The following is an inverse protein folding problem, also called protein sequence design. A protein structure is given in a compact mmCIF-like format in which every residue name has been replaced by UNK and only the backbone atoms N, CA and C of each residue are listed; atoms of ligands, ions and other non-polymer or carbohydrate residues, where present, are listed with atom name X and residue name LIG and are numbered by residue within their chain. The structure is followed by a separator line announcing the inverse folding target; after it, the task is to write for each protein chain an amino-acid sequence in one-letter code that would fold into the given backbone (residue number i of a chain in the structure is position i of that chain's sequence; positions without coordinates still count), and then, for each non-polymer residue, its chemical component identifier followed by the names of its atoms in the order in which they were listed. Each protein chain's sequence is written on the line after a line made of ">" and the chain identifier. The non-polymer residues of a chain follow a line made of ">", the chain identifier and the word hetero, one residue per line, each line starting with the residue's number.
data_IF_489783090660
#
_entry.id   IF_489783090660
#
_cell.length_a   1.000
_cell.length_b   1.000
_cell.length_c   1.000
_cell.angle_alpha   90.00
_cell.angle_beta   90.00
_cell.angle_gamma   90.00
#
_symmetry.space_group_name_H-M   'P 1'
#
loop_
_entity.id
_entity.type
_entity.pdbx_description
1 polymer ?
#
# COMPACT_ATOMS: atom_id res chain seq x y z
N UNK A 1 39.95 4.72 -30.71
CA UNK A 1 40.04 3.73 -29.50
C UNK A 1 38.71 4.56 -28.04
N UNK A 2 37.96 3.96 -28.04
CA UNK A 2 36.74 4.38 -26.86
C UNK A 2 37.26 3.47 -25.52
N UNK A 3 37.64 4.27 -24.60
CA UNK A 3 38.53 4.13 -23.24
C UNK A 3 36.94 2.94 -22.57
N UNK A 4 37.40 2.00 -22.43
CA UNK A 4 36.18 1.25 -21.35
C UNK A 4 36.46 1.77 -20.18
N UNK A 5 34.95 2.80 -20.08
CA UNK A 5 34.50 3.18 -18.79
C UNK A 5 34.25 2.10 -17.87
N UNK A 6 35.18 2.16 -17.16
CA UNK A 6 35.32 0.97 -16.12
C UNK A 6 33.96 1.48 -15.14
N UNK A 7 32.42 0.05 -15.28
CA UNK A 7 31.36 0.80 -14.46
C UNK A 7 31.83 0.71 -13.30
N UNK A 8 30.90 1.50 -12.72
CA UNK A 8 30.83 1.67 -11.25
C UNK A 8 29.69 0.36 -10.61
N UNK A 9 30.01 -0.30 -9.52
CA UNK A 9 28.74 -1.23 -8.65
C UNK A 9 27.81 -0.52 -8.46
N UNK A 10 27.54 0.57 -8.66
CA UNK A 10 26.17 1.63 -8.24
C UNK A 10 25.84 1.10 -9.66
N UNK A 11 26.24 1.52 -11.10
CA UNK A 11 25.90 1.54 -12.38
C UNK A 11 25.10 0.53 -12.60
N UNK A 12 25.99 -0.43 -12.29
CA UNK A 12 25.35 -1.91 -12.66
C UNK A 12 24.00 -2.58 -11.79
N UNK A 13 24.20 -2.08 -10.48
CA UNK A 13 22.94 -2.08 -9.99
C UNK A 13 21.80 -1.55 -10.19
N UNK A 14 21.63 -0.25 -11.01
CA UNK A 14 20.84 0.72 -11.61
C UNK A 14 20.26 -0.19 -12.83
N UNK A 15 21.30 -0.71 -13.90
CA UNK A 15 21.08 -1.36 -14.92
C UNK A 15 20.30 -2.37 -14.85
N UNK A 16 20.82 -3.67 -13.66
CA UNK A 16 20.02 -4.60 -13.22
C UNK A 16 18.30 -4.07 -12.72
N UNK A 17 18.08 -3.46 -12.06
CA UNK A 17 17.08 -3.03 -11.47
C UNK A 17 15.91 -2.59 -12.38
N UNK A 18 16.57 -1.69 -12.96
CA UNK A 18 15.35 -0.82 -14.90
C UNK A 18 15.22 -2.14 -15.55
N UNK A 19 16.20 -3.30 -15.68
CA UNK A 19 15.82 -4.10 -16.63
C UNK A 19 14.85 -5.52 -16.57
N UNK A 20 14.90 -5.54 -14.65
CA UNK A 20 14.14 -6.42 -14.39
C UNK A 20 12.82 -5.72 -14.02
N UNK A 21 12.78 -4.73 -13.66
CA UNK A 21 11.53 -3.82 -13.49
C UNK A 21 10.56 -3.86 -15.17
N UNK A 22 11.18 -4.19 -15.77
CA UNK A 22 10.64 -4.38 -17.32
C UNK A 22 10.16 -5.65 -17.17
N UNK A 23 10.59 -6.73 -16.55
CA UNK A 23 10.96 -8.03 -17.23
C UNK A 23 9.60 -8.96 -16.04
N UNK A 24 8.16 -9.03 -16.81
CA UNK A 24 7.28 -9.60 -16.22
C UNK A 24 7.38 -10.90 -15.48
N UNK A 25 8.09 -11.68 -16.27
CA UNK A 25 8.24 -13.20 -15.74
C UNK A 25 9.18 -12.95 -14.95
N UNK A 26 10.01 -12.48 -14.99
CA UNK A 26 11.12 -12.66 -13.56
C UNK A 26 10.66 -12.21 -12.23
N UNK A 27 9.60 -11.47 -12.46
CA UNK A 27 8.78 -10.65 -11.32
C UNK A 27 7.68 -11.73 -10.68
N UNK A 28 7.41 -12.26 -11.24
CA UNK A 28 6.31 -13.64 -11.36
C UNK A 28 6.99 -14.57 -10.69
N UNK A 29 8.00 -15.24 -11.34
CA UNK A 29 8.61 -16.42 -10.72
C UNK A 29 9.41 -15.61 -8.63
N UNK A 30 9.52 -14.44 -8.95
CA UNK A 30 9.71 -14.25 -7.81
C UNK A 30 8.72 -14.10 -6.63
N UNK A 31 7.62 -13.95 -7.24
CA UNK A 31 6.24 -13.88 -6.61
C UNK A 31 6.11 -15.21 -6.03
N UNK A 32 6.51 -16.32 -6.67
CA UNK A 32 6.08 -17.79 -5.86
C UNK A 32 6.70 -18.03 -4.96
N UNK A 33 7.81 -17.54 -4.17
CA UNK A 33 8.06 -17.65 -3.17
C UNK A 33 6.91 -17.23 -1.95
N UNK A 34 5.84 -16.36 -2.71
CA UNK A 34 4.83 -16.40 -1.58
C UNK A 34 3.73 -17.31 -1.28
N UNK A 35 3.62 -18.30 -2.09
CA UNK A 35 3.11 -19.82 -2.57
C UNK A 35 2.74 -20.24 -0.80
N UNK A 36 4.01 -20.56 0.04
CA UNK A 36 4.62 -20.80 0.59
C UNK A 36 5.46 -20.16 1.50
N UNK A 37 5.49 -19.91 2.53
CA UNK A 37 6.57 -19.12 3.50
C UNK A 37 6.72 -20.04 4.78
N UNK A 38 7.97 -20.31 5.21
CA UNK A 38 8.31 -20.24 6.88
C UNK A 38 8.19 -19.23 7.82
N UNK A 39 8.50 -18.11 7.64
CA UNK A 39 8.42 -16.58 8.21
C UNK A 39 7.82 -16.13 7.80
N UNK A 40 6.19 -15.08 8.22
CA UNK A 40 4.99 -14.89 7.68
C UNK A 40 5.83 -13.31 7.21
N UNK A 41 5.22 -12.79 5.81
CA UNK A 41 6.01 -11.58 5.65
C UNK A 41 5.86 -10.56 5.75
N UNK A 42 4.34 -10.60 6.04
CA UNK A 42 3.53 -9.36 6.16
C UNK A 42 3.56 -9.15 8.27
N UNK A 43 3.47 -8.00 8.50
CA UNK A 43 3.79 -7.16 9.25
C UNK A 43 2.41 -6.68 9.47
N UNK A 44 2.03 -6.53 10.38
CA UNK A 44 0.73 -5.45 11.28
C UNK A 44 1.12 -4.35 11.84
N UNK A 45 2.09 -3.47 11.21
CA UNK A 45 2.25 -1.95 12.23
C UNK A 45 1.25 -1.79 13.25
N UNK A 46 1.42 -2.06 14.26
CA UNK A 46 1.45 -1.92 15.77
C UNK A 46 0.06 -1.01 15.74
N UNK A 47 -1.41 -1.43 16.04
CA UNK A 47 -2.56 -0.76 16.88
C UNK A 47 -1.95 0.23 17.83
N UNK A 48 -1.07 1.56 17.34
CA UNK A 48 -0.63 1.98 18.40
C UNK A 48 -2.13 3.28 18.64
N UNK A 49 -3.27 2.35 18.79
CA UNK A 49 -4.32 2.61 19.39
C UNK A 49 -4.70 1.56 20.03
N UNK A 50 -4.39 0.87 21.76
CA UNK A 50 -4.22 -0.67 22.58
C UNK A 50 -5.85 -0.63 22.69
N UNK A 51 -6.57 -0.13 21.68
CA UNK A 51 -8.09 0.68 22.03
C UNK A 51 -8.82 -0.05 21.16
N UNK A 52 -9.20 -0.54 20.04
CA UNK A 52 -9.89 -1.11 19.31
C UNK A 52 -9.98 -2.68 18.91
N UNK A 53 -11.44 -3.16 18.10
CA UNK A 53 -11.59 -4.32 18.36
C UNK A 53 -11.00 -4.63 17.04
N UNK A 54 -10.15 -5.56 16.96
CA UNK A 54 -9.42 -6.38 16.45
C UNK A 54 -7.98 -6.43 16.20
N UNK A 55 -7.68 -7.30 16.81
CA UNK A 55 -6.57 -7.84 16.72
C UNK A 55 -6.48 -8.48 15.18
N UNK A 56 -5.94 -8.28 14.20
CA UNK A 56 -5.62 -9.25 13.25
C UNK A 56 -4.19 -9.86 13.36
N UNK A 57 -4.33 -11.49 13.73
CA UNK A 57 -3.15 -11.95 14.36
C UNK A 57 -2.56 -12.62 12.65
N UNK A 58 -2.38 -11.81 11.68
CA UNK A 58 -2.20 -12.17 10.59
C UNK A 58 -0.49 -12.86 10.88
N UNK A 59 0.69 -13.48 11.18
CA UNK A 59 1.74 -14.14 11.78
C UNK A 59 1.36 -15.72 11.96
N UNK A 60 0.16 -15.75 11.58
CA UNK A 60 -0.25 -16.84 11.88
C UNK A 60 -0.20 -17.63 10.43
N UNK A 61 -0.65 -17.11 9.50
CA UNK A 61 -0.86 -17.46 8.28
C UNK A 61 0.47 -18.05 7.71
N UNK A 62 0.91 -19.03 6.87
CA UNK A 62 1.83 -19.39 5.61
C UNK A 62 1.80 -19.64 4.55
N UNK A 63 0.55 -18.77 3.79
CA UNK A 63 0.64 -18.56 2.72
C UNK A 63 0.06 -17.68 2.12
N UNK A 64 -0.09 -17.14 1.02
CA UNK A 64 -0.57 -15.85 0.13
C UNK A 64 -1.98 -16.26 0.29
N UNK A 65 -2.25 -17.23 0.29
CA UNK A 65 -3.83 -18.05 0.41
C UNK A 65 -4.17 -17.78 1.25
N UNK A 66 -3.60 -18.01 2.54
CA UNK A 66 -4.34 -18.32 3.54
C UNK A 66 -4.14 -16.56 4.47
N UNK A 67 -3.24 -15.82 3.69
CA UNK A 67 -3.39 -14.44 3.76
C UNK A 67 -4.65 -13.44 3.56
N UNK A 68 -4.85 -14.15 1.88
CA UNK A 68 -5.55 -13.65 1.35
C UNK A 68 -7.17 -13.60 1.78
N UNK A 69 -7.32 -14.97 2.32
CA UNK A 69 -8.45 -15.48 3.13
C UNK A 69 -8.60 -14.87 4.23
N UNK A 70 -7.65 -14.43 5.21
CA UNK A 70 -7.79 -13.52 6.60
C UNK A 70 -8.00 -12.27 6.14
N UNK A 71 -7.43 -11.91 5.76
CA UNK A 71 -7.43 -10.18 5.43
C UNK A 71 -8.89 -9.78 4.81
N UNK A 72 -9.21 -10.80 3.43
CA UNK A 72 -10.26 -10.72 3.11
C UNK A 72 -11.57 -10.66 3.92
N UNK A 73 -12.03 -11.68 5.07
CA UNK A 73 -12.95 -11.93 6.15
C UNK A 73 -12.75 -10.61 7.15
N UNK A 74 -11.06 -10.52 7.27
CA UNK A 74 -11.44 -9.27 8.27
C UNK A 74 -12.20 -7.73 7.58
N UNK A 75 -11.66 -7.47 6.51
CA UNK A 75 -12.06 -6.49 5.71
C UNK A 75 -13.11 -6.61 5.44
N UNK A 76 -13.92 -7.50 4.89
CA UNK A 76 -15.29 -7.46 4.11
C UNK A 76 -16.35 -6.96 5.97
N UNK A 77 -16.12 -7.95 6.55
CA UNK A 77 -16.77 -7.40 7.39
C UNK A 77 -16.77 -5.68 7.96
N UNK A 78 -15.71 -5.19 8.30
CA UNK A 78 -14.94 -3.93 8.64
C UNK A 78 -15.91 -2.95 7.72
N UNK A 79 -16.18 -3.43 6.20
CA UNK A 79 -16.18 -2.71 5.48
C UNK A 79 -18.00 -2.79 4.88
N UNK A 80 -18.68 -3.56 6.00
CA UNK A 80 -19.58 -3.66 5.36
C UNK A 80 -20.77 -3.07 6.26
N UNK A 81 -21.70 -2.24 5.48
CA UNK A 81 -22.40 -1.34 6.35
C UNK A 81 -23.51 -1.61 6.39
N UNK A 82 -24.22 -2.84 5.61
CA UNK A 82 -25.72 -3.35 6.03
C UNK A 82 -25.67 -4.10 7.54
N UNK A 83 -24.56 -4.76 7.45
CA UNK A 83 -24.15 -5.20 9.06
C UNK A 83 -23.58 -4.18 10.04
N UNK A 84 -23.13 -3.01 9.55
CA UNK A 84 -23.18 -2.08 10.87
C UNK A 84 -24.11 -2.00 11.35
N UNK A 85 -25.71 -1.31 10.07
CA UNK A 85 -26.66 -0.99 9.99
C UNK A 85 -27.52 -2.23 10.86
N UNK A 86 -27.45 -3.27 10.95
CA UNK A 86 -27.73 -4.47 11.74
C UNK A 86 -27.60 -3.91 13.39
N UNK A 87 -26.35 -3.79 13.84
CA UNK A 87 -25.36 -3.37 15.08
C UNK A 87 -26.05 -1.97 15.67
N UNK A 88 -25.81 -1.60 14.83
CA UNK A 88 -26.38 -0.32 15.32
C UNK A 88 -28.07 -0.20 15.72
N UNK A 89 -28.88 -0.51 15.05
CA UNK A 89 -30.26 -0.81 14.92
C UNK A 89 -30.64 -1.99 16.40
N UNK A 90 -29.71 -2.83 16.79
CA UNK A 90 -29.25 -4.04 17.89
C UNK A 90 -28.86 -3.14 18.86
N UNK A 91 -28.51 -2.25 19.21
CA UNK A 91 -27.53 -1.75 20.02
C UNK A 91 -28.15 -0.32 20.72
N UNK A 92 -28.74 0.66 19.62
CA UNK A 92 -29.33 1.66 20.09
C UNK A 92 -30.67 2.19 19.53
N UNK A 93 -31.27 1.13 19.00
CA UNK A 93 -32.94 1.06 18.87
C UNK A 93 -33.04 1.55 17.08
N UNK A 94 -31.87 2.49 16.64
CA UNK A 94 -32.18 3.11 15.58
C UNK A 94 -30.71 3.38 14.92
N UNK A 95 -31.07 3.55 13.35
CA UNK A 95 -29.82 3.00 12.32
C UNK A 95 -29.27 4.43 12.71
N UNK A 96 -27.78 4.75 11.85
CA UNK A 96 -27.27 5.67 11.26
C UNK A 96 -26.00 5.23 10.43
N UNK A 97 -26.42 6.11 9.01
CA UNK A 97 -25.20 6.19 8.11
C UNK A 97 -23.79 6.11 8.38
N UNK A 98 -22.66 5.32 7.77
CA UNK A 98 -21.53 6.49 7.81
C UNK A 98 -21.47 7.43 6.53
N UNK A 99 -21.22 8.45 7.63
CA UNK A 99 -21.15 9.93 6.81
C UNK A 99 -19.39 9.92 6.13
N UNK A 100 -19.09 10.82 5.72
CA UNK A 100 -17.65 11.80 4.95
C UNK A 100 -17.05 12.10 5.93
N UNK A 101 -15.48 11.84 6.62
CA UNK A 101 -14.69 12.50 7.30
C UNK A 101 -14.70 13.89 6.77
N UNK A 102 -15.14 14.94 7.19
CA UNK A 102 -15.16 16.52 7.03
C UNK A 102 -14.07 17.21 7.98
N UNK A 103 -13.22 15.83 8.79
CA UNK A 103 -12.01 16.87 9.75
C UNK A 103 -11.12 16.14 10.08
N UNK A 104 -10.40 16.72 10.81
CA UNK A 104 -8.87 16.03 11.34
C UNK A 104 -9.46 15.44 12.37
N UNK A 105 -10.56 14.97 12.73
CA UNK A 105 -10.49 14.18 14.31
C UNK A 105 -9.95 13.20 14.13
N UNK A 106 -9.21 12.78 15.57
CA UNK A 106 -8.77 11.24 15.70
C UNK A 106 -9.73 10.96 16.78
N UNK A 107 -10.54 9.82 16.27
CA UNK A 107 -11.39 9.08 17.38
C UNK A 107 -10.47 7.85 17.91
N UNK A 108 -10.77 8.15 19.32
CA UNK A 108 -9.93 6.86 20.02
C UNK A 108 -10.80 6.22 21.06
N UNK A 109 -10.96 5.23 21.20
CA UNK A 109 -11.53 4.38 22.57
C UNK A 109 -11.16 4.76 23.93
N UNK A 110 -9.99 5.11 24.02
CA UNK A 110 -9.76 5.73 25.82
C UNK A 110 -10.30 7.06 25.72
N UNK A 111 -11.07 8.60 24.71
CA UNK A 111 -11.65 9.25 24.88
C UNK A 111 -13.42 8.73 25.27
N UNK A 112 -13.31 7.75 24.25
CA UNK A 112 -15.10 7.23 24.54
C UNK A 112 -14.96 6.62 25.56
N UNK A 113 -13.91 5.70 26.47
CA UNK A 113 -14.28 5.12 27.73
C UNK A 113 -14.58 6.37 28.83
N UNK A 114 -13.48 7.20 28.64
CA UNK A 114 -13.22 8.04 29.58
C UNK A 114 -14.44 9.21 29.74
N UNK A 115 -15.66 9.58 28.29
CA UNK A 115 -17.11 10.29 28.60
C UNK A 115 -17.81 8.78 28.97
N UNK A 116 -17.92 8.36 28.51
CA UNK A 116 -18.86 6.93 28.88
C UNK A 116 -18.92 6.50 30.67
N UNK A 117 -17.57 6.74 30.92
CA UNK A 117 -17.17 7.19 32.63
C UNK A 117 -17.69 8.65 33.12
N UNK A 118 -17.82 9.30 32.14
CA UNK A 118 -17.87 10.93 32.68
C UNK A 118 -19.62 11.00 32.89
N UNK A 119 -20.25 10.24 32.00
CA UNK A 119 -21.59 10.43 31.43
C UNK A 119 -22.52 9.25 32.24
N UNK A 120 -21.94 8.22 32.97
CA UNK A 120 -22.63 7.36 34.17
C UNK A 120 -21.93 7.94 35.47
N UNK A 121 -21.17 8.56 35.90
CA UNK A 121 -20.79 9.36 36.79
C UNK A 121 -20.15 11.20 36.63
N UNK A 122 -21.47 11.79 36.28
CA UNK A 122 -21.28 13.05 36.02
C UNK A 122 -19.77 13.79 37.26
N UNK A 123 -18.95 14.60 36.92
CA UNK A 123 -18.07 15.47 37.47
C UNK A 123 -18.86 16.59 37.61
N UNK A 124 -19.01 17.62 38.29
CA UNK A 124 -19.43 18.72 38.44
C UNK A 124 -19.15 19.78 37.66
N UNK A 125 -17.67 19.73 36.63
CA UNK A 125 -16.97 20.33 35.63
C UNK A 125 -17.43 20.50 34.53
N UNK A 126 -18.19 19.43 33.94
CA UNK A 126 -18.76 19.29 32.48
C UNK A 126 -20.25 19.39 32.23
N UNK A 127 -20.57 19.82 31.43
CA UNK A 127 -22.13 19.99 31.21
C UNK A 127 -22.15 18.92 30.24
N UNK A 128 -23.50 17.92 30.72
CA UNK A 128 -23.94 16.52 30.40
C UNK A 128 -24.12 16.80 28.43
N UNK A 129 -24.73 17.93 28.59
CA UNK A 129 -24.93 17.98 26.66
C UNK A 129 -23.67 18.45 25.97
N UNK A 130 -22.53 18.91 26.45
CA UNK A 130 -21.55 18.44 25.99
C UNK A 130 -20.88 17.11 26.20
N UNK A 131 -20.81 16.50 27.07
CA UNK A 131 -20.70 14.71 26.92
C UNK A 131 -20.96 13.83 25.89
N UNK A 132 -22.67 14.17 26.00
CA UNK A 132 -23.23 13.74 24.73
C UNK A 132 -22.77 13.97 23.39
N UNK A 133 -22.50 15.22 23.25
CA UNK A 133 -21.93 15.77 21.65
C UNK A 133 -20.69 15.17 21.43
N UNK A 134 -19.68 15.33 22.73
CA UNK A 134 -18.35 14.34 22.11
C UNK A 134 -18.65 12.82 22.19
N UNK A 135 -19.52 12.22 22.94
CA UNK A 135 -19.89 10.79 22.67
C UNK A 135 -20.21 10.15 21.54
N UNK A 136 -21.07 11.02 20.87
CA UNK A 136 -21.69 11.06 19.30
C UNK A 136 -20.84 11.21 17.94
N UNK A 137 -19.95 12.33 18.53
CA UNK A 137 -18.78 12.57 17.84
C UNK A 137 -17.85 11.40 17.94
N UNK A 138 -16.92 10.56 18.88
CA UNK A 138 -16.42 9.66 19.23
C UNK A 138 -17.37 8.48 17.86
N UNK A 139 -18.35 8.21 17.80
CA UNK A 139 -19.61 7.46 17.21
C UNK A 139 -19.48 8.21 16.30
N UNK A 140 -19.26 9.10 15.86
CA UNK A 140 -19.61 9.77 14.06
C UNK A 140 -20.98 9.75 14.20
N UNK A 141 -22.11 9.63 15.10
CA UNK A 141 -23.54 9.77 15.09
C UNK A 141 -23.74 11.44 14.53
N UNK A 142 -24.43 11.74 13.93
CA UNK A 142 -25.14 13.33 14.25
C UNK A 142 -26.05 13.72 15.07
N UNK A 143 -26.65 14.64 15.78
CA UNK A 143 -27.70 14.42 17.00
C UNK A 143 -28.81 14.66 16.36
N UNK A 144 -29.29 15.26 15.22
CA UNK A 144 -30.40 14.83 14.75
C UNK A 144 -30.96 13.80 14.11
N UNK A 145 -30.29 12.85 14.01
CA UNK A 145 -30.72 11.86 13.94
C UNK A 145 -31.31 10.60 15.57
N UNK A 146 -30.47 10.97 16.20
CA UNK A 146 -31.24 10.32 17.61
C UNK A 146 -32.36 11.03 18.12
N UNK A 147 -32.99 9.72 18.91
CA UNK A 147 -34.41 9.92 18.99
C UNK A 147 -34.58 10.79 20.32
N UNK A 148 -35.16 11.99 20.66
CA UNK A 148 -35.34 12.87 21.28
C UNK A 148 -35.44 12.38 22.78
N UNK A 149 -36.07 11.24 23.12
CA UNK A 149 -36.48 10.39 24.27
C UNK A 149 -35.40 9.32 24.16
N UNK A 150 -34.46 9.49 23.69
CA UNK A 150 -32.88 8.49 23.93
C UNK A 150 -32.13 8.27 25.41
N UNK A 151 -32.74 7.91 26.03
CA UNK A 151 -31.93 7.91 27.86
C UNK A 151 -30.68 6.80 27.57
N UNK A 152 -29.39 8.41 27.31
CA UNK A 152 -27.76 7.89 27.47
C UNK A 152 -27.81 7.26 28.85
N UNK A 153 -28.07 7.22 29.82
CA UNK A 153 -28.13 6.76 31.27
C UNK A 153 -28.44 5.68 31.07
N UNK A 154 -29.17 5.35 30.71
CA UNK A 154 -30.16 3.46 30.78
C UNK A 154 -29.43 2.79 29.35
N UNK A 155 -29.21 3.46 28.64
CA UNK A 155 -28.41 2.91 27.29
C UNK A 155 -26.90 2.55 28.01
N UNK A 156 -26.05 3.38 28.76
CA UNK A 156 -24.82 3.46 29.12
C UNK A 156 -24.36 2.36 30.39
N UNK A 157 -25.36 1.91 31.08
CA UNK A 157 -25.27 1.01 31.88
C UNK A 157 -25.60 -0.06 31.32
N UNK A 158 -26.32 -0.79 30.30
CA UNK A 158 -26.83 -1.88 30.10
C UNK A 158 -25.59 -2.16 28.32
N UNK A 159 -24.95 -1.42 27.85
CA UNK A 159 -24.49 -1.62 26.70
C UNK A 159 -23.38 -2.67 27.18
N UNK A 160 -23.09 -3.49 25.87
CA UNK A 160 -21.85 -4.36 25.45
C UNK A 160 -20.66 -3.53 24.92
N UNK A 161 -19.51 -3.05 26.44
CA UNK A 161 -18.70 -1.72 25.85
C UNK A 161 -18.21 -2.68 24.18
N UNK A 162 -17.71 -4.08 24.46
CA UNK A 162 -17.11 -4.47 23.13
C UNK A 162 -17.72 -4.50 22.03
N UNK A 163 -18.92 -4.84 21.98
CA UNK A 163 -20.19 -4.36 20.86
C UNK A 163 -20.00 -2.98 20.64
N UNK A 164 -19.65 -2.13 21.59
CA UNK A 164 -19.93 -0.35 21.55
C UNK A 164 -18.13 -0.22 20.76
N UNK A 165 -17.22 -1.08 21.06
CA UNK A 165 -16.21 -0.47 20.63
C UNK A 165 -15.78 -1.07 18.88
N UNK A 166 -16.65 -2.21 18.72
CA UNK A 166 -16.88 -2.43 17.63
C UNK A 166 -17.34 -1.80 16.43
N UNK A 167 -18.70 -1.19 16.65
CA UNK A 167 -19.13 0.15 16.10
C UNK A 167 -18.25 0.96 15.72
N UNK A 168 -17.44 1.80 16.76
CA UNK A 168 -16.77 2.45 17.17
C UNK A 168 -15.61 2.29 16.09
N UNK A 169 -14.78 1.34 16.07
CA UNK A 169 -14.23 0.70 14.84
C UNK A 169 -14.31 1.09 13.75
N UNK A 170 -15.40 0.67 13.36
CA UNK A 170 -16.43 0.03 12.02
C UNK A 170 -16.21 1.71 11.19
N UNK A 171 -17.18 2.20 12.04
CA UNK A 171 -17.48 3.57 11.68
C UNK A 171 -16.60 4.81 11.38
N UNK A 172 -15.38 4.60 12.22
CA UNK A 172 -14.01 5.30 11.59
C UNK A 172 -12.96 4.18 10.43
N UNK A 173 -13.14 3.48 9.87
CA UNK A 173 -12.80 2.17 9.39
C UNK A 173 -11.46 2.41 10.18
N UNK A 174 -11.37 2.48 11.40
CA UNK A 174 -9.99 1.90 12.67
C UNK A 174 -9.61 0.62 12.29
N UNK A 175 -8.87 0.18 11.24
CA UNK A 175 -7.77 -1.16 11.32
C UNK A 175 -6.74 -1.39 11.44
N UNK A 176 -6.21 -2.58 12.02
CA UNK A 176 -4.41 -2.73 11.25
C UNK A 176 -3.65 -2.62 9.59
N UNK A 177 -2.98 -1.75 9.93
CA UNK A 177 -2.54 -1.07 8.52
C UNK A 177 -1.37 -2.63 8.59
N UNK A 178 -1.42 -3.57 7.36
CA UNK A 178 -0.90 -4.39 7.01
C UNK A 178 0.13 -4.31 5.94
N UNK A 179 1.40 -4.18 6.22
CA UNK A 179 2.38 -3.99 5.16
C UNK A 179 3.32 -5.62 4.85
N UNK A 180 4.02 -5.18 4.12
CA UNK A 180 5.28 -6.33 3.53
C UNK A 180 5.62 -5.68 2.69
N UNK A 181 7.34 -5.29 3.52
CA UNK A 181 8.58 -4.83 2.29
C UNK A 181 9.03 -5.58 1.48
N UNK A 182 9.32 -4.94 0.73
CA UNK A 182 9.89 -5.78 -0.42
C UNK A 182 11.68 -5.36 -0.35
N UNK A 183 12.53 -6.20 -0.70
CA UNK A 183 13.65 -5.98 -1.05
C UNK A 183 14.22 -6.09 -2.45
N UNK A 184 15.46 -5.76 -2.91
CA UNK A 184 15.62 -6.29 -3.71
C UNK A 184 17.55 -6.50 -3.78
N UNK A 185 17.79 -7.96 -3.91
CA UNK A 185 19.66 -8.37 -3.39
C UNK A 185 19.94 -8.03 -4.81
N UNK A 186 21.25 -7.26 -4.93
CA UNK A 186 21.50 -7.09 -6.31
C UNK A 186 22.63 -7.86 -6.90
N UNK A 187 23.22 -8.86 -5.72
CA UNK A 187 24.49 -10.26 -5.86
C UNK A 187 23.64 -11.46 -6.55
N UNK A 188 22.26 -11.64 -5.67
CA UNK A 188 21.83 -13.04 -6.11
C UNK A 188 20.90 -12.55 -7.36
N UNK A 189 20.43 -11.42 -7.56
CA UNK A 189 19.65 -11.04 -8.26
C UNK A 189 17.86 -10.93 -8.10
N UNK A 190 17.63 -11.00 -7.34
CA UNK A 190 16.36 -11.62 -6.48
C UNK A 190 15.37 -10.59 -5.23
N UNK A 191 14.18 -11.15 -5.41
CA UNK A 191 12.94 -10.06 -4.28
C UNK A 191 13.30 -10.76 -3.02
N UNK A 192 13.03 -10.50 -2.02
CA UNK A 192 12.95 -10.83 -0.80
C UNK A 192 11.92 -10.11 -0.22
N UNK A 193 10.78 -10.89 0.28
CA UNK A 193 9.43 -10.31 1.28
C UNK A 193 9.53 -10.36 2.88
N UNK A 194 9.06 -8.92 3.57
CA UNK A 194 9.61 -9.46 4.56
C UNK A 194 10.46 -8.88 5.38
N UNK A 195 10.73 -9.54 6.77
CA UNK A 195 11.91 -8.86 7.37
C UNK A 195 13.02 -9.82 6.47
N UNK A 196 14.53 -9.61 6.40
CA UNK A 196 15.54 -9.90 5.76
C UNK A 196 16.50 -9.45 6.99
N UNK A 197 17.65 -10.30 6.93
CA UNK A 197 19.51 -10.12 7.39
C UNK A 197 19.90 -8.66 6.53
N UNK A 198 20.22 -7.58 7.33
CA UNK A 198 20.52 -6.37 5.90
C UNK A 198 21.79 -7.09 6.11
N UNK A 199 21.94 -7.32 4.57
CA UNK A 199 23.54 -7.18 4.41
C UNK A 199 23.79 -5.52 3.03
N UNK A 200 24.95 -5.71 2.51
CA UNK A 200 25.01 -4.23 1.89
C UNK A 200 24.47 -4.21 0.85
N UNK A 201 24.67 -5.51 -0.08
CA UNK A 201 23.60 -6.26 -1.19
C UNK A 201 22.53 -5.47 -1.31
N UNK A 202 21.36 -5.41 -0.15
CA UNK A 202 20.42 -5.52 0.04
C UNK A 202 19.62 -3.99 -0.13
N UNK A 203 18.78 -3.98 -1.09
CA UNK A 203 18.10 -2.71 -1.00
C UNK A 203 16.88 -3.02 -0.89
N UNK A 204 16.14 -2.01 0.06
CA UNK A 204 14.71 -1.61 0.25
C UNK A 204 14.00 -0.50 -1.10
N UNK A 205 13.35 -1.49 -1.85
CA UNK A 205 12.45 -1.41 -2.95
C UNK A 205 11.38 -0.26 -2.47
N UNK A 206 10.85 -1.14 -1.31
CA UNK A 206 9.49 -0.11 -0.53
C UNK A 206 8.88 -1.37 0.41
N UNK A 207 7.08 -0.68 0.34
CA UNK A 207 6.45 -1.74 0.93
C UNK A 207 5.17 -1.65 0.32
N UNK A 208 4.41 -2.69 -0.05
CA UNK A 208 3.11 -2.66 -0.28
C UNK A 208 2.28 -2.84 1.21
N UNK A 209 1.33 -1.81 0.89
CA UNK A 209 0.06 -1.33 1.94
C UNK A 209 -0.86 -1.91 1.81
N UNK A 210 -1.65 -2.54 2.62
CA UNK A 210 -2.80 -3.00 2.41
C UNK A 210 -3.74 -2.27 3.37
N UNK A 211 -4.42 -1.70 3.75
CA UNK A 211 -5.03 -0.47 4.21
C UNK A 211 -6.54 0.28 3.36
N UNK A 212 -7.07 0.98 4.51
CA UNK A 212 -8.00 1.88 4.73
C UNK A 212 -7.71 2.98 5.30
N UNK A 213 -8.20 4.20 4.42
CA UNK A 213 -8.25 5.62 5.90
C UNK A 213 -8.88 5.49 6.19
N UNK A 214 -9.15 6.71 7.63
CA UNK A 214 -10.49 6.94 7.81
C UNK A 214 -11.74 7.87 7.37
N UNK A 215 -11.33 8.19 6.12
CA UNK A 215 -12.31 8.43 5.29
C UNK A 215 -12.93 7.23 4.90
N UNK A 216 -12.15 6.29 4.31
CA UNK A 216 -13.05 4.85 3.26
C UNK A 216 -12.31 4.28 2.57
N UNK A 217 -11.21 5.62 2.18
CA UNK A 217 -10.46 5.25 0.97
C UNK A 217 -9.27 3.83 1.59
N UNK A 218 -9.64 2.98 0.14
CA UNK A 218 -8.85 1.45 0.47
C UNK A 218 -7.59 2.08 -0.58
N UNK A 219 -6.54 1.32 -0.17
CA UNK A 219 -5.45 0.77 -0.90
C UNK A 219 -5.63 0.21 -2.55
N UNK A 220 -5.01 0.20 -3.22
CA UNK A 220 -5.13 -0.60 -4.37
C UNK A 220 -4.93 -1.96 -4.11
N UNK A 221 -4.27 -2.45 -3.40
CA UNK A 221 -3.58 -3.97 -3.07
C UNK A 221 -4.74 -4.15 -2.04
N UNK A 222 -5.47 -3.20 -1.29
CA UNK A 222 -6.72 -4.14 -0.30
C UNK A 222 -7.81 -4.22 -1.14
N UNK A 223 -7.97 -3.22 -2.32
CA UNK A 223 -9.21 -3.38 -3.28
C UNK A 223 -9.13 -5.22 -3.95
N UNK A 224 -7.60 -5.50 -4.12
CA UNK A 224 -7.60 -6.91 -5.15
C UNK A 224 -7.25 -7.77 -3.84
N UNK A 225 -6.97 -7.78 -2.57
CA UNK A 225 -7.23 -8.86 -1.37
C UNK A 225 -8.92 -8.76 -1.13
N UNK A 226 -9.28 -7.97 -1.19
CA UNK A 226 -11.25 -8.07 -1.67
C UNK A 226 -12.14 -8.38 -2.29
N UNK A 227 -10.93 -8.97 -3.26
CA UNK A 227 -11.79 -9.96 -4.63
C UNK A 227 -11.98 -10.98 -4.48
N UNK A 228 -10.40 -11.86 -3.51
CA UNK A 228 -10.40 -12.84 -2.65
C UNK A 228 -9.86 -13.78 -3.65
N UNK A 229 -9.34 -13.44 -5.11
CA UNK A 229 -8.72 -13.99 -6.18
C UNK A 229 -7.39 -13.96 -5.86
N UNK A 230 -6.17 -14.93 -5.91
CA UNK A 230 -4.99 -14.85 -5.73
C UNK A 230 -4.25 -14.40 -7.04
N UNK A 231 -4.93 -14.74 -8.33
CA UNK A 231 -4.14 -13.94 -9.76
C UNK A 231 -4.69 -12.48 -9.66
N UNK A 232 -5.40 -11.77 -8.91
CA UNK A 232 -5.51 -10.50 -9.17
C UNK A 232 -4.69 -9.45 -8.06
N UNK A 233 -4.34 -10.38 -6.91
CA UNK A 233 -3.39 -10.07 -5.69
C UNK A 233 -2.29 -9.89 -6.54
N UNK A 234 -2.02 -11.30 -7.14
CA UNK A 234 -0.40 -11.21 -7.53
C UNK A 234 -0.15 -9.88 -9.16
N UNK A 235 -1.08 -10.31 -10.15
CA UNK A 235 -1.01 -8.85 -10.82
C UNK A 235 -1.15 -7.75 -9.96
N UNK A 236 -1.21 -7.66 -8.97
CA UNK A 236 -1.54 -6.32 -8.43
C UNK A 236 0.18 -5.85 -7.89
N UNK A 237 0.66 -7.01 -7.09
CA UNK A 237 1.52 -6.72 -6.51
C UNK A 237 2.58 -6.91 -7.43
N UNK A 238 2.84 -7.24 -8.54
CA UNK A 238 3.52 -7.02 -10.13
C UNK A 238 3.48 -5.71 -10.36
N UNK A 239 2.55 -5.08 -10.39
CA UNK A 239 2.55 -3.66 -11.00
C UNK A 239 2.97 -3.02 -9.52
N UNK A 240 2.53 -3.00 -8.31
CA UNK A 240 3.58 -2.07 -7.45
C UNK A 240 5.00 -2.71 -6.93
N UNK A 241 5.41 -3.61 -7.85
CA UNK A 241 7.34 -4.22 -7.62
C UNK A 241 7.81 -3.29 -9.31
N UNK A 242 7.17 -3.08 -10.35
CA UNK A 242 7.42 -2.65 -11.11
C UNK A 242 7.89 -0.74 -10.88
N UNK A 243 6.60 -0.39 -10.20
CA UNK A 243 6.53 1.02 -9.58
C UNK A 243 7.53 1.09 -8.29
N UNK A 244 8.37 0.55 -7.61
CA UNK A 244 9.05 0.07 -6.31
C UNK A 244 10.40 0.22 -7.20
N UNK A 245 10.59 -0.47 -8.06
CA UNK A 245 12.25 -0.44 -8.64
C UNK A 245 11.99 0.94 -9.66
N UNK A 246 11.23 1.43 -10.36
CA UNK A 246 10.79 2.69 -11.33
C UNK A 246 11.16 3.59 -9.91
N UNK A 247 10.49 4.04 -8.60
CA UNK A 247 10.88 4.96 -8.25
C UNK A 247 12.53 4.93 -7.11
N UNK A 248 12.88 3.47 -7.21
CA UNK A 248 14.46 3.33 -6.60
C UNK A 248 14.76 4.10 -7.37
N UNK A 249 14.53 3.64 -8.82
CA UNK A 249 16.14 4.46 -9.67
C UNK A 249 15.82 5.77 -9.99
N UNK A 250 14.49 6.27 -9.90
CA UNK A 250 14.32 7.52 -10.01
C UNK A 250 14.71 8.53 -8.84
N UNK A 251 14.81 7.99 -7.79
CA UNK A 251 15.44 8.23 -6.38
C UNK A 251 17.00 8.71 -6.55
N UNK A 252 17.59 7.67 -6.73
CA UNK A 252 18.80 7.47 -7.33
C UNK A 252 19.50 8.52 -8.07
N UNK A 253 18.83 9.23 -8.91
CA UNK A 253 19.00 9.46 -10.48
C UNK A 253 18.55 11.33 -9.75
N UNK A 254 17.85 11.27 -8.91
CA UNK A 254 17.19 12.85 -8.81
C UNK A 254 16.10 13.45 -9.50
N UNK A 255 15.76 12.94 -10.71
CA UNK A 255 14.68 13.76 -11.81
C UNK A 255 14.22 12.13 -12.24
N UNK A 256 13.37 12.05 -13.22
CA UNK A 256 12.51 10.95 -13.95
C UNK A 256 13.74 11.44 -15.24
N UNK A 257 14.89 10.42 -15.80
CA UNK A 257 15.32 10.64 -16.32
C UNK A 257 14.93 10.27 -17.98
N UNK A 258 14.57 10.79 -18.88
CA UNK A 258 14.46 11.19 -20.58
C UNK A 258 15.25 10.95 -21.36
N UNK A 259 15.07 10.04 -22.48
CA UNK A 259 16.19 9.95 -23.40
C UNK A 259 16.96 11.58 -24.07
N UNK A 260 16.71 12.62 -23.73
CA UNK A 260 17.19 13.68 -23.97
C UNK A 260 17.91 14.39 -23.02
N UNK A 261 17.52 13.65 -21.62
CA UNK A 261 18.75 14.00 -20.52
C UNK A 261 19.78 13.20 -20.41
N UNK A 262 19.80 11.84 -21.17
CA UNK A 262 21.19 11.57 -21.72
C UNK A 262 21.83 11.68 -22.52
N UNK A 263 21.34 12.34 -24.01
CA UNK A 263 21.57 12.85 -24.89
C UNK A 263 22.84 14.46 -24.45
N UNK A 264 22.22 14.86 -23.53
CA UNK A 264 22.69 15.73 -23.20
C UNK A 264 23.64 15.89 -22.43
N UNK A 265 24.18 14.50 -21.75
CA UNK A 265 24.90 13.97 -20.74
C UNK A 265 24.22 14.53 -19.15
N UNK A 266 23.33 15.01 -19.07
CA UNK A 266 23.00 15.14 -17.26
C UNK A 266 22.45 13.99 -16.99
N UNK A 267 22.12 13.02 -17.59
CA UNK A 267 22.08 11.67 -17.12
C UNK A 267 22.84 10.44 -17.82
N UNK A 268 23.64 9.46 -16.97
CA UNK A 268 23.92 8.10 -17.73
C UNK A 268 22.89 6.76 -17.82
N UNK A 269 21.40 7.43 -17.90
CA UNK A 269 20.71 6.10 -18.53
C UNK A 269 19.31 6.48 -18.51
N UNK A 270 18.72 6.58 -19.52
CA UNK A 270 16.86 6.88 -19.02
C UNK A 270 16.13 5.67 -18.46
N UNK A 271 14.87 6.16 -17.81
CA UNK A 271 14.12 5.43 -17.65
C UNK A 271 12.80 5.03 -18.50
N UNK A 272 13.20 4.69 -19.52
CA UNK A 272 12.04 4.56 -20.05
C UNK A 272 11.42 3.47 -21.15
N UNK A 273 10.28 2.81 -21.48
CA UNK A 273 10.00 1.77 -22.14
C UNK A 273 10.81 1.37 -23.27
N UNK A 274 10.77 0.18 -23.74
CA UNK A 274 11.05 -0.02 -25.05
C UNK A 274 10.30 0.37 -25.89
N UNK A 275 8.88 0.75 -25.96
CA UNK A 275 8.14 1.11 -27.15
C UNK A 275 8.51 2.84 -27.22
N UNK A 276 9.04 3.49 -25.59
CA UNK A 276 9.44 4.79 -25.84
C UNK A 276 10.77 4.96 -26.72
N UNK A 277 11.57 3.87 -26.64
CA UNK A 277 12.85 4.06 -27.24
C UNK A 277 12.47 3.80 -28.55
N UNK A 278 11.84 2.97 -29.14
CA UNK A 278 11.62 2.60 -30.29
C UNK A 278 10.73 3.86 -30.58
N UNK A 279 9.67 4.16 -30.36
CA UNK A 279 9.14 5.55 -30.96
C UNK A 279 10.02 6.72 -31.18
N UNK A 280 11.11 6.72 -30.07
CA UNK A 280 11.89 7.98 -30.43
C UNK A 280 13.03 7.99 -31.82
N UNK A 281 13.71 5.79 -31.76
CA UNK A 281 14.49 6.10 -32.86
C UNK A 281 13.90 6.16 -33.72
N UNK A 282 12.56 6.30 -34.48
CA UNK A 282 11.84 6.00 -35.60
C UNK A 282 11.19 7.67 -35.75
N UNK A 283 11.80 8.36 -35.00
CA UNK A 283 10.94 9.98 -34.89
C UNK A 283 12.32 10.48 -34.63
N UNK A 284 13.58 10.32 -34.29
CA UNK A 284 14.49 11.48 -34.11
C UNK A 284 15.84 10.43 -34.58
N UNK A 285 16.24 10.25 -35.89
CA UNK A 285 17.49 9.19 -36.41
C UNK A 285 18.43 9.72 -36.31
N UNK A 286 18.91 10.81 -36.34
CA UNK A 286 19.58 12.35 -36.50
C UNK A 286 20.18 12.34 -34.76
N UNK A 287 19.17 12.11 -33.65
CA UNK A 287 19.92 12.18 -32.55
C UNK A 287 19.82 11.03 -32.16
N UNK A 288 20.01 9.79 -32.71
CA UNK A 288 20.28 8.36 -32.42
C UNK A 288 21.66 8.44 -32.55
N UNK A 289 22.17 8.45 -32.89
CA UNK A 289 23.94 8.15 -32.88
C UNK A 289 24.39 9.29 -31.70
N UNK A 290 24.13 10.51 -30.90
CA UNK A 290 24.30 11.05 -29.63
C UNK A 290 23.83 10.04 -28.65
N UNK A 291 22.07 9.99 -28.89
CA UNK A 291 21.81 9.05 -27.83
C UNK A 291 22.80 7.66 -27.68
N UNK A 292 22.78 6.63 -29.14
CA UNK A 292 23.83 5.89 -28.94
C UNK A 292 25.09 5.62 -28.17
N UNK A 293 25.87 6.94 -28.79
CA UNK A 293 27.19 7.31 -27.94
C UNK A 293 27.09 7.24 -26.57
N UNK A 294 25.10 7.96 -26.15
CA UNK A 294 25.75 8.10 -24.66
C UNK A 294 25.20 7.26 -23.78
N UNK A 295 24.53 6.28 -24.45
CA UNK A 295 23.85 5.23 -23.66
C UNK A 295 24.50 4.06 -23.21
N UNK A 296 24.65 3.63 -22.15
CA UNK A 296 24.88 2.32 -21.71
C UNK A 296 25.55 0.97 -22.73
N UNK A 297 26.31 -0.36 -22.62
CA UNK A 297 26.35 -0.63 -23.95
C UNK A 297 24.94 -1.90 -24.16
N UNK A 298 24.07 -2.05 -23.26
CA UNK A 298 22.73 -2.69 -23.80
C UNK A 298 22.05 -1.73 -23.90
N UNK A 299 21.63 -0.67 -23.90
CA UNK A 299 20.89 0.21 -24.99
C UNK A 299 21.96 0.34 -26.09
N UNK A 300 22.90 0.31 -26.55
CA UNK A 300 23.55 0.31 -27.63
C UNK A 300 23.06 -1.20 -28.21
N UNK A 301 23.55 -2.17 -27.66
CA UNK A 301 22.95 -3.59 -28.51
C UNK A 301 21.09 -3.45 -28.71
N UNK A 302 20.29 -2.49 -28.00
CA UNK A 302 19.22 -2.95 -28.10
C UNK A 302 18.80 -2.09 -29.38
N UNK A 303 19.33 -0.55 -29.27
CA UNK A 303 19.44 0.32 -30.90
C UNK A 303 20.01 -0.28 -32.05
N UNK A 304 21.00 -1.17 -31.74
CA UNK A 304 21.72 -1.54 -32.98
C UNK A 304 20.62 -2.94 -33.20
N UNK A 305 20.35 -3.57 -32.18
CA UNK A 305 19.13 -4.71 -32.90
C UNK A 305 17.84 -3.87 -33.48
N UNK A 306 17.12 -3.13 -33.08
CA UNK A 306 16.39 -2.08 -33.60
C UNK A 306 16.79 -2.01 -35.13
N UNK A 307 17.84 -1.16 -35.27
CA UNK A 307 18.36 -0.53 -36.21
C UNK A 307 18.45 -2.05 -37.54
N UNK A 308 19.38 -3.30 -36.95
CA UNK A 308 19.07 -4.57 -37.95
C UNK A 308 17.59 -4.71 -38.39
N UNK A 309 16.94 -4.76 -37.43
CA UNK A 309 15.20 -5.39 -38.00
C UNK A 309 15.03 -4.17 -38.51
N UNK A 310 14.73 -2.50 -38.65
CA UNK A 310 14.43 -1.99 -39.43
C UNK A 310 15.58 -1.96 -40.99
N UNK A 311 16.61 -2.02 -40.92
CA UNK A 311 17.38 -2.92 -42.26
C UNK A 311 17.15 -3.51 -43.22
N UNK A 312 15.83 -4.78 -42.21
CA UNK A 312 15.98 -6.07 -43.04
C UNK A 312 17.16 -6.97 -42.33
N UNK A 313 17.81 -6.76 -41.50
CA UNK A 313 19.49 -7.63 -41.58
C UNK A 313 19.04 -8.76 -40.46
N UNK A 314 18.86 -10.13 -41.32
CA UNK A 314 18.93 -11.43 -40.41
C UNK A 314 19.65 -11.59 -39.99
N UNK A 315 20.06 -12.31 -39.12
CA UNK A 315 21.59 -12.93 -38.41
C UNK A 315 21.74 -14.34 -39.28
#
# INVERSE_FOLDING_TARGET
>A
MINEIKKTQKSLILEDIRELSTNSNWIQEQLKQLDSFVDNPFECLSNYDENFKGKLEIKETRSLKESINLIYSYYYDLLDDKKLSKKMISMFGFDSKRTKVESWYYPSSYSLKKIIKELTNPSPTKSKKDLISSFLQELRIYGSIVPNDFDYTNFLEQVNLNNLFEIHSQRWFKSPKISMKVYYDAELKKLHFGSVDKKESTLLLGKFRISVTQSGSKTPLLNSFLSNKKDKVLSRMEKEIKKMMENLYTEFLGKKVSISDVISGDSISPFVTEEEIQTFVENNIKDLKDFYKSCMIKEKEKVFELIKSELGILD
#
